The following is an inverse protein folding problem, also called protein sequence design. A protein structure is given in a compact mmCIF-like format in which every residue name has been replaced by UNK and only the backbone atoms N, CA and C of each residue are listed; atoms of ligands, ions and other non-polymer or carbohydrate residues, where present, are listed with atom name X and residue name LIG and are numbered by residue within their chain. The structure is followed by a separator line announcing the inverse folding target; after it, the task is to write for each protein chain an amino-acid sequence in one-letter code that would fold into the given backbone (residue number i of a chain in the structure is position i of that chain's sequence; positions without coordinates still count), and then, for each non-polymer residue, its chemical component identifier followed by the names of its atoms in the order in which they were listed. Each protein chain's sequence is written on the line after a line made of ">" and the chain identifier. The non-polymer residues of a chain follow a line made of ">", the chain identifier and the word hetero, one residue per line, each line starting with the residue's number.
data_IF_354462589146
#
_entry.id   IF_354462589146
#
_cell.length_a   1.000
_cell.length_b   1.000
_cell.length_c   1.000
_cell.angle_alpha   90.00
_cell.angle_beta   90.00
_cell.angle_gamma   90.00
#
_symmetry.space_group_name_H-M   'P 1'
#
loop_
_entity.id
_entity.type
_entity.pdbx_description
1 polymer ?
#
# COMPACT_ATOMS: atom_id res chain seq x y z
N UNK A 1 -28.75 -14.20 1.94
CA UNK A 1 -27.46 -14.01 1.20
C UNK A 1 -25.87 -14.66 1.94
N UNK A 2 -25.46 -16.18 1.76
CA UNK A 2 -24.63 -16.64 1.93
C UNK A 2 -23.31 -15.30 2.14
N UNK A 3 -22.80 -14.96 2.98
CA UNK A 3 -21.70 -13.74 2.99
C UNK A 3 -20.15 -14.46 2.52
N UNK A 4 -19.62 -13.94 1.64
CA UNK A 4 -18.57 -14.63 1.23
C UNK A 4 -17.49 -14.11 2.37
N UNK A 5 -17.16 -15.45 2.84
CA UNK A 5 -15.88 -15.00 3.93
C UNK A 5 -14.76 -14.36 3.34
N UNK A 6 -14.41 -13.69 3.92
CA UNK A 6 -13.01 -12.99 3.52
C UNK A 6 -11.87 -13.84 4.16
N UNK A 7 -11.07 -13.98 2.67
CA UNK A 7 -9.84 -14.79 2.95
C UNK A 7 -8.70 -13.33 3.97
N UNK A 8 -7.99 -13.80 4.68
CA UNK A 8 -6.94 -13.42 5.37
C UNK A 8 -5.81 -13.82 5.15
N UNK A 9 -4.62 -12.80 4.62
CA UNK A 9 -3.22 -13.71 4.63
C UNK A 9 -2.35 -12.74 5.43
N UNK A 10 -1.71 -13.62 6.25
CA UNK A 10 -0.92 -12.48 7.44
C UNK A 10 0.32 -12.61 6.88
N UNK A 11 0.89 -11.30 6.04
CA UNK A 11 2.14 -11.21 5.56
C UNK A 11 2.16 -10.03 5.36
N UNK A 12 3.19 -9.39 5.72
CA UNK A 12 3.72 -7.51 4.54
C UNK A 12 3.49 -7.98 3.07
N UNK A 13 3.17 -7.10 2.31
CA UNK A 13 2.98 -7.14 0.96
C UNK A 13 4.43 -6.16 0.51
N UNK A 14 5.35 -6.15 -0.52
CA UNK A 14 6.10 -5.44 -1.17
C UNK A 14 6.54 -6.14 -2.21
N UNK A 15 7.59 -5.34 -3.07
CA UNK A 15 7.92 -6.10 -4.59
C UNK A 15 9.42 -7.17 -4.13
N UNK A 16 9.77 -7.87 -2.94
CA UNK A 16 10.36 -8.64 -2.80
C UNK A 16 9.43 -9.67 -1.85
N UNK A 17 10.22 -10.93 -1.58
CA UNK A 17 9.74 -12.29 -1.03
C UNK A 17 11.58 -12.00 -0.29
N UNK A 18 10.73 -11.77 0.99
CA UNK A 18 11.62 -12.47 2.63
C UNK A 18 10.41 -12.76 3.60
N UNK A 19 11.93 -13.72 4.51
CA UNK A 19 10.82 -13.95 5.53
C UNK A 19 11.55 -13.64 6.99
N UNK A 20 11.95 -11.99 7.35
CA UNK A 20 12.22 -11.66 8.37
C UNK A 20 11.99 -10.01 7.61
N UNK A 21 10.85 -9.74 7.52
CA UNK A 21 10.69 -8.12 7.20
C UNK A 21 10.68 -7.69 9.03
N UNK A 22 10.86 -6.54 9.45
CA UNK A 22 10.50 -5.69 10.56
C UNK A 22 9.46 -4.72 10.25
N UNK A 23 8.14 -5.22 11.00
CA UNK A 23 7.06 -4.01 11.10
C UNK A 23 7.35 -3.48 12.60
N UNK A 24 7.03 -2.45 12.26
CA UNK A 24 7.18 -1.04 13.31
C UNK A 24 5.67 -1.14 13.55
N UNK A 25 5.53 -1.13 14.73
CA UNK A 25 3.76 -1.12 15.25
C UNK A 25 3.70 -0.06 16.06
N UNK A 26 2.81 1.08 15.74
CA UNK A 26 2.57 2.53 15.94
C UNK A 26 1.92 2.02 17.38
N UNK A 27 1.96 3.60 18.32
CA UNK A 27 1.23 3.20 19.54
C UNK A 27 -0.55 3.38 18.74
N UNK A 28 -0.89 3.64 17.72
CA UNK A 28 -2.29 3.97 17.13
C UNK A 28 -2.78 2.55 16.43
N UNK A 29 -1.51 1.45 16.20
CA UNK A 29 -1.93 0.62 15.47
C UNK A 29 -2.01 0.85 13.72
N UNK A 30 -2.80 1.84 13.65
CA UNK A 30 -2.91 2.33 12.46
C UNK A 30 -1.47 2.74 11.15
N UNK A 31 -0.81 4.34 11.79
CA UNK A 31 0.13 4.31 11.23
C UNK A 31 1.79 3.02 11.16
N UNK A 32 1.74 1.91 11.69
CA UNK A 32 2.20 0.69 11.92
C UNK A 32 3.03 0.46 10.40
N UNK A 33 4.03 0.64 9.93
CA UNK A 33 4.60 0.62 8.64
C UNK A 33 6.16 -0.52 8.74
N UNK A 34 6.40 -0.43 7.68
CA UNK A 34 7.78 -1.36 7.18
C UNK A 34 9.04 -0.49 7.04
N UNK A 35 8.25 0.79 7.02
CA UNK A 35 9.15 1.81 7.30
C UNK A 35 9.38 2.89 8.73
N UNK A 36 10.40 3.37 8.44
CA UNK A 36 10.70 4.10 9.78
C UNK A 36 9.75 5.83 9.37
N UNK A 37 9.47 6.42 10.66
CA UNK A 37 8.67 7.88 10.85
C UNK A 37 9.54 8.64 10.09
N UNK A 38 9.33 9.73 9.55
CA UNK A 38 10.31 10.59 9.07
C UNK A 38 9.31 12.39 9.14
N UNK A 39 8.64 13.05 8.35
CA UNK A 39 7.62 14.20 8.73
C UNK A 39 6.58 13.89 9.45
N UNK A 40 6.44 12.53 9.34
CA UNK A 40 5.06 11.94 10.73
C UNK A 40 4.90 12.30 11.74
N UNK A 41 5.98 12.22 12.12
CA UNK A 41 6.48 12.81 13.87
C UNK A 41 6.13 14.47 13.99
N UNK A 42 6.16 15.44 12.92
CA UNK A 42 6.15 16.80 13.01
C UNK A 42 4.08 16.92 12.42
N UNK A 43 3.74 16.06 12.09
CA UNK A 43 2.55 16.94 11.30
C UNK A 43 1.47 15.11 12.76
N UNK A 44 1.97 14.23 13.25
CA UNK A 44 1.70 13.65 14.16
C UNK A 44 2.14 13.35 15.66
N UNK A 45 2.49 14.43 16.07
CA UNK A 45 3.80 14.08 17.71
C UNK A 45 3.76 13.24 18.20
N UNK A 46 2.45 12.55 18.32
CA UNK A 46 1.57 11.80 19.29
C UNK A 46 1.81 10.26 18.73
N UNK A 47 2.22 10.34 17.98
CA UNK A 47 2.37 8.54 16.91
C UNK A 47 3.82 8.33 17.06
N UNK A 48 3.89 7.18 17.74
CA UNK A 48 5.21 6.62 17.60
C UNK A 48 5.21 4.77 17.63
N UNK A 49 6.32 4.79 17.17
CA UNK A 49 6.54 2.88 17.22
C UNK A 49 6.65 2.63 18.81
N UNK A 50 6.03 1.25 18.65
CA UNK A 50 5.58 0.83 20.59
C UNK A 50 6.84 -0.50 20.38
N UNK A 51 7.25 -1.13 19.57
CA UNK A 51 7.46 -2.58 19.31
C UNK A 51 7.48 -3.12 17.68
N UNK A 52 8.61 -3.76 17.44
CA UNK A 52 9.00 -4.32 16.14
C UNK A 52 7.87 -5.97 16.48
N UNK A 53 7.69 -6.07 15.14
CA UNK A 53 7.26 -7.46 14.59
C UNK A 53 7.95 -7.67 13.51
N UNK A 54 8.33 -8.71 13.79
CA UNK A 54 9.43 -9.69 12.73
C UNK A 54 8.36 -10.35 11.59
N UNK A 55 8.20 -10.58 10.53
CA UNK A 55 6.81 -10.90 9.88
C UNK A 55 7.64 -11.53 8.11
N UNK A 56 6.79 -12.09 7.77
CA UNK A 56 7.31 -12.32 5.91
C UNK A 56 6.71 -11.12 5.20
N UNK A 57 7.49 -11.14 4.35
CA UNK A 57 6.93 -10.09 2.98
C UNK A 57 6.76 -11.05 1.77
N UNK A 58 5.49 -10.75 1.22
CA UNK A 58 5.69 -11.60 0.04
C UNK A 58 5.39 -10.17 -1.43
N UNK A 59 5.47 -10.80 -2.48
CA UNK A 59 4.88 -9.93 -3.15
C UNK A 59 3.23 -11.12 -3.81
N UNK A 60 2.63 -10.15 -4.22
CA UNK A 60 0.88 -10.19 -4.46
C UNK A 60 1.87 -11.42 -6.01
N UNK A 61 2.46 -10.49 -6.78
CA UNK A 61 2.47 -11.93 -8.10
C UNK A 61 2.80 -13.89 -7.35
N UNK A 62 3.87 -13.85 -6.86
CA UNK A 62 4.43 -14.88 -5.52
C UNK A 62 3.02 -15.80 -4.81
N UNK A 63 2.21 -14.55 -4.47
CA UNK A 63 0.74 -15.56 -3.63
C UNK A 63 -0.16 -15.76 -4.63
N UNK A 64 -0.09 -15.68 -5.66
CA UNK A 64 -0.83 -15.94 -6.73
C UNK A 64 -0.42 -17.39 -7.36
N UNK A 65 0.87 -16.95 -7.61
CA UNK A 65 1.78 -18.08 -8.14
C UNK A 65 1.61 -19.92 -7.33
N UNK A 66 2.00 -19.41 -5.80
CA UNK A 66 1.53 -20.26 -5.01
C UNK A 66 0.22 -20.76 -4.52
N UNK A 67 -0.93 -20.18 -5.37
CA UNK A 67 -1.96 -20.47 -5.35
C UNK A 67 -2.52 -20.30 -3.77
N UNK A 68 -2.04 -19.30 -2.64
CA UNK A 68 -2.03 -18.50 -1.66
C UNK A 68 -3.08 -17.58 -1.99
N UNK A 69 -3.41 -16.85 -3.04
CA UNK A 69 -4.25 -15.91 -3.69
C UNK A 69 -4.65 -16.01 -5.03
N UNK A 70 -5.87 -15.34 -5.37
CA UNK A 70 -6.11 -15.40 -6.62
C UNK A 70 -7.19 -14.12 -6.95
N UNK A 71 -6.62 -13.23 -8.02
CA UNK A 71 -6.93 -12.48 -8.36
C UNK A 71 -8.56 -12.03 -9.72
N UNK A 72 -8.58 -13.60 -9.71
CA UNK A 72 -9.53 -13.49 -10.93
C UNK A 72 -10.86 -13.17 -10.19
N UNK A 73 -11.36 -12.35 -11.37
CA UNK A 73 -13.12 -11.54 -11.16
C UNK A 73 -12.76 -10.03 -10.02
N UNK A 74 -11.60 -10.00 -9.61
CA UNK A 74 -11.36 -8.67 -8.74
C UNK A 74 -10.92 -7.56 -9.61
N UNK A 75 -12.01 -6.26 -9.53
CA UNK A 75 -11.66 -5.56 -10.10
C UNK A 75 -11.34 -4.26 -9.61
N UNK A 76 -11.20 -4.12 -8.48
CA UNK A 76 -10.91 -3.16 -7.42
C UNK A 76 -10.05 -3.23 -6.48
N UNK A 77 -9.06 -2.72 -6.36
CA UNK A 77 -8.12 -2.54 -5.62
C UNK A 77 -7.94 -1.58 -4.22
N UNK A 78 -8.02 -1.37 -3.03
CA UNK A 78 -7.90 -0.82 -2.03
C UNK A 78 -6.95 -0.44 -1.24
N UNK A 79 -6.09 0.26 -0.80
CA UNK A 79 -4.65 0.12 -0.20
C UNK A 79 -4.47 0.92 0.64
N UNK A 80 -4.00 1.06 1.88
CA UNK A 80 -3.41 1.84 2.76
C UNK A 80 -2.33 1.05 3.85
N UNK A 81 -1.03 1.34 2.81
CA UNK A 81 0.14 0.49 3.71
C UNK A 81 0.81 1.64 3.96
N UNK A 82 0.78 2.75 4.33
CA UNK A 82 1.53 3.48 5.19
C UNK A 82 3.15 3.68 4.60
N UNK A 83 2.59 4.32 3.48
CA UNK A 83 4.08 4.34 3.02
C UNK A 83 4.88 3.41 1.98
N UNK A 84 4.36 2.72 1.78
CA UNK A 84 4.62 1.28 0.67
C UNK A 84 3.99 0.94 -0.74
N UNK A 85 2.93 1.74 -0.78
CA UNK A 85 2.18 1.18 -1.65
C UNK A 85 2.58 1.60 -2.63
N UNK A 86 4.02 2.16 -3.60
CA UNK A 86 4.23 1.80 -4.57
C UNK A 86 5.11 0.55 -4.61
N UNK A 87 5.87 0.09 -3.64
CA UNK A 87 6.15 -1.34 -3.67
C UNK A 87 5.36 -2.61 -3.70
N UNK A 88 4.17 -2.37 -3.31
CA UNK A 88 2.73 -3.35 -3.30
C UNK A 88 2.41 -3.05 -4.71
N UNK A 89 1.97 -2.20 -5.54
CA UNK A 89 1.86 -2.14 -6.74
C UNK A 89 2.63 -2.76 -7.47
N UNK A 90 4.50 -2.78 -7.68
CA UNK A 90 5.23 -3.09 -8.17
C UNK A 90 5.68 -4.87 -7.80
N UNK A 91 4.51 -5.28 -6.48
CA UNK A 91 4.62 -6.87 -6.33
C UNK A 91 3.90 -7.54 -7.93
N UNK A 92 2.58 -6.48 -7.77
CA UNK A 92 1.54 -7.46 -8.81
C UNK A 92 2.00 -7.51 -10.50
N UNK A 93 3.46 -6.82 -10.40
CA UNK A 93 3.82 -7.66 -12.31
C UNK A 93 2.76 -6.79 -13.32
N UNK A 94 1.93 -8.22 -13.96
CA UNK A 94 0.90 -8.16 -15.43
C UNK A 94 0.36 -8.19 -14.69
N UNK A 95 -0.36 -8.94 -13.62
CA UNK A 95 -1.47 -8.72 -12.70
C UNK A 95 -2.25 -7.37 -12.52
N UNK A 96 -1.64 -6.43 -12.26
CA UNK A 96 -2.11 -5.03 -11.80
C UNK A 96 -3.25 -4.56 -13.05
N UNK A 97 -2.99 -4.90 -14.22
CA UNK A 97 -3.22 -5.02 -15.72
C UNK A 97 -4.92 -5.15 -15.49
N UNK A 98 -5.38 -6.46 -14.68
CA UNK A 98 -6.88 -6.46 -14.42
C UNK A 98 -7.69 -6.22 -13.72
N UNK A 99 -7.09 -5.08 -13.01
CA UNK A 99 -7.64 -4.47 -11.78
C UNK A 99 -8.56 -3.11 -12.93
N UNK A 100 -9.43 -2.76 -12.57
CA UNK A 100 -10.46 -1.43 -13.55
C UNK A 100 -10.33 -0.18 -12.16
N UNK A 101 -9.73 -0.29 -11.14
CA UNK A 101 -9.93 0.81 -10.06
C UNK A 101 -8.92 0.66 -9.16
N UNK A 102 -8.17 1.22 -8.83
CA UNK A 102 -7.45 1.59 -7.92
C UNK A 102 -7.43 2.80 -6.97
N UNK A 103 -7.65 2.49 -5.58
CA UNK A 103 -8.31 3.24 -4.56
C UNK A 103 -6.65 3.74 -3.30
N UNK A 104 -6.18 4.63 -3.02
CA UNK A 104 -4.83 4.51 -2.02
C UNK A 104 -4.60 5.50 -1.70
N UNK A 105 -4.29 5.41 -0.90
CA UNK A 105 -3.32 6.67 0.31
C UNK A 105 -2.22 6.91 -0.81
N UNK A 106 -2.08 8.51 -0.56
CA UNK A 106 -0.72 9.07 -1.66
C UNK A 106 -0.26 10.04 -0.94
N UNK A 107 1.28 10.47 -1.07
CA UNK A 107 2.13 11.61 -0.24
C UNK A 107 2.22 12.39 -1.15
N UNK A 108 2.14 13.60 -0.60
CA UNK A 108 2.89 14.79 -1.29
C UNK A 108 4.40 15.33 -0.24
N UNK A 109 4.40 14.85 1.55
CA UNK A 109 5.22 15.05 1.65
C UNK A 109 5.94 13.35 2.20
N UNK A 110 7.40 13.60 2.70
CA UNK A 110 7.91 12.55 3.35
C UNK A 110 7.66 11.76 4.55
N UNK A 111 6.16 11.55 4.65
CA UNK A 111 5.59 11.45 5.66
C UNK A 111 6.10 10.34 6.64
N UNK A 112 6.56 8.54 5.82
CA UNK A 112 7.54 7.60 5.70
C UNK A 112 8.90 7.88 4.77
N UNK A 113 10.06 7.61 5.59
CA UNK A 113 11.33 7.40 4.97
C UNK A 113 11.46 6.57 4.32
N UNK A 114 11.56 7.14 2.57
CA UNK A 114 11.70 7.13 1.58
C UNK A 114 10.06 6.50 0.58
N UNK A 115 9.00 7.00 1.29
CA UNK A 115 7.92 6.63 0.64
C UNK A 115 8.02 7.19 -0.44
N UNK A 116 7.08 6.31 -1.47
CA UNK A 116 6.80 7.11 -2.80
C UNK A 116 5.67 8.27 -2.98
N UNK A 117 6.23 9.46 -3.79
CA UNK A 117 5.60 10.61 -3.81
C UNK A 117 4.06 10.15 -4.60
N UNK A 118 3.04 11.03 -4.66
CA UNK A 118 1.71 11.16 -5.74
C UNK A 118 2.32 11.47 -6.71
N UNK A 119 3.58 11.97 -7.19
CA UNK A 119 3.94 11.87 -8.81
C UNK A 119 4.71 10.68 -9.40
N UNK A 120 6.08 9.76 -8.18
CA UNK A 120 5.87 8.77 -8.52
C UNK A 120 4.77 7.38 -8.95
N UNK A 121 3.80 7.79 -7.76
CA UNK A 121 2.24 6.77 -8.19
C UNK A 121 1.72 7.10 -8.82
N UNK A 122 1.94 8.67 -9.68
CA UNK A 122 1.00 9.00 -10.71
C UNK A 122 1.54 8.68 -12.23
N UNK A 123 3.42 8.34 -12.34
CA UNK A 123 4.34 7.95 -13.46
C UNK A 123 3.87 6.45 -13.65
N UNK A 124 3.93 5.88 -12.17
CA UNK A 124 3.88 4.19 -12.82
C UNK A 124 2.99 3.94 -12.60
N UNK A 125 1.45 4.12 -12.44
CA UNK A 125 0.29 3.74 -13.04
C UNK A 125 -0.23 5.07 -14.59
N UNK A 126 0.23 5.49 -14.68
CA UNK A 126 0.22 6.02 -16.03
C UNK A 126 0.84 4.93 -17.14
N UNK A 127 2.02 4.96 -16.42
CA UNK A 127 2.72 3.07 -17.44
C UNK A 127 1.80 2.24 -17.86
N UNK A 128 1.17 1.72 -16.73
CA UNK A 128 0.03 0.27 -16.54
C UNK A 128 -1.29 0.90 -17.27
N UNK A 129 -1.66 2.02 -18.03
CA UNK A 129 -2.48 2.80 -18.57
C UNK A 129 -4.49 2.84 -17.53
N UNK A 130 -3.55 3.38 -16.15
CA UNK A 130 -4.22 4.14 -15.10
C UNK A 130 -4.37 5.83 -15.17
N UNK A 131 -5.32 6.26 -15.00
CA UNK A 131 -5.06 7.68 -14.92
C UNK A 131 -5.86 8.31 -13.27
N UNK A 132 -5.55 9.16 -12.54
CA UNK A 132 -6.01 9.43 -11.65
C UNK A 132 -7.28 10.50 -11.79
N UNK A 133 -8.76 10.13 -11.52
CA UNK A 133 -9.52 10.73 -11.35
C UNK A 133 -10.08 11.36 -10.15
N UNK A 134 -9.83 11.22 -9.52
CA UNK A 134 -10.18 12.06 -8.05
C UNK A 134 -9.08 11.97 -6.93
N UNK A 135 -8.93 13.10 -6.16
CA UNK A 135 -7.74 12.96 -4.81
C UNK A 135 -8.43 13.57 -3.82
N UNK A 136 -8.68 13.61 -2.79
CA UNK A 136 -8.86 14.19 -1.24
C UNK A 136 -7.48 14.03 -0.70
N UNK A 137 -6.94 15.28 -0.34
CA UNK A 137 -5.75 15.57 0.32
C UNK A 137 -6.29 16.18 1.97
N UNK A 138 -5.34 15.55 2.74
CA UNK A 138 -6.11 16.85 4.39
C UNK A 138 -5.19 17.57 4.60
N UNK A 139 -5.74 18.44 4.62
CA UNK A 139 -5.33 20.11 5.22
C UNK A 139 -4.06 19.70 6.26
N UNK A 140 -2.65 20.37 5.55
CA UNK A 140 -1.37 20.12 6.50
C UNK A 140 -0.45 19.09 6.74
N UNK A 141 -1.01 17.23 7.14
CA UNK A 141 -0.06 16.61 7.06
C UNK A 141 0.20 16.43 5.81
N UNK A 142 -0.08 16.71 4.71
CA UNK A 142 0.56 16.01 3.30
C UNK A 142 0.34 14.72 2.49
N UNK A 143 -0.75 14.19 3.28
CA UNK A 143 -1.17 12.95 3.14
C UNK A 143 -2.63 12.93 2.42
N UNK A 144 -3.55 12.07 1.61
CA UNK A 144 -4.74 11.82 1.35
C UNK A 144 -4.91 10.73 0.33
N UNK A 145 -6.39 10.64 -0.08
CA UNK A 145 -6.21 9.18 -0.94
C UNK A 145 -6.62 9.62 -2.32
N UNK A 146 -6.24 8.69 -3.51
CA UNK A 146 -6.51 9.25 -4.76
C UNK A 146 -7.30 7.82 -5.57
N UNK A 147 -8.31 8.06 -6.23
CA UNK A 147 -9.35 7.52 -7.27
C UNK A 147 -7.87 7.22 -8.33
N UNK A 148 -7.64 6.35 -8.89
CA UNK A 148 -7.48 5.91 -10.05
C UNK A 148 -8.19 4.86 -11.18
N UNK A 149 -8.40 5.28 -12.38
CA UNK A 149 -9.15 4.70 -13.24
C UNK A 149 -8.37 3.85 -14.37
N UNK A 150 -8.64 2.59 -15.04
CA UNK A 150 -7.61 2.16 -15.91
C UNK A 150 -8.71 2.19 -17.30
N UNK A 151 -8.26 2.95 -18.26
CA UNK A 151 -8.81 3.96 -19.41
C UNK A 151 -8.67 2.69 -20.39
#
# INVERSE_FOLDING_TARGET
>A
RKHRTAKIISCAIGNEDKDDVILHVSNNEQSSSILDLETHKRAHPHVHYTRDLVTRMRRIKTLVDDGEFQVDGLNFLNMDVQGYELEVLKSFDDLLTGFSYIYTEVNRDELYKNCARLHELDEFLKDKGFTRIDMVMLDGPGWGDALYVRM
#
